data_IF_368971971433
#
_entry.id   IF_368971971433
#
_cell.length_a   1.000
_cell.length_b   1.000
_cell.length_c   1.000
_cell.angle_alpha   90.00
_cell.angle_beta   90.00
_cell.angle_gamma   90.00
#
_symmetry.space_group_name_H-M   'P 1'
#
loop_
_entity.id
_entity.type
_entity.pdbx_description
1 polymer ?
#
# COMPACT_ATOMS: atom_id res chain seq x y z
N UNK A 1 1.09 11.10 -6.87
CA UNK A 1 0.23 11.25 -5.31
C UNK A 1 -0.66 13.13 -5.96
N UNK A 2 -2.17 12.60 -6.13
CA UNK A 2 -3.06 13.94 -6.26
C UNK A 2 -2.94 14.76 -4.70
N UNK A 3 -2.48 15.51 -4.58
CA UNK A 3 -2.39 17.00 -3.68
C UNK A 3 -1.91 16.79 -2.76
N UNK A 4 -1.09 17.91 -2.14
CA UNK A 4 -0.76 17.85 -0.55
C UNK A 4 -1.90 18.27 0.33
N UNK A 5 -3.03 17.05 0.35
CA UNK A 5 -3.83 16.64 1.35
C UNK A 5 -3.46 16.78 2.83
N UNK A 6 -3.45 18.24 3.79
CA UNK A 6 -3.04 17.95 4.82
C UNK A 6 -3.99 16.49 5.22
N UNK A 7 -2.79 15.80 5.99
CA UNK A 7 -3.18 14.29 7.17
C UNK A 7 -3.25 14.80 8.59
N UNK A 8 -4.21 14.51 8.85
CA UNK A 8 -4.80 15.29 10.24
C UNK A 8 -4.18 14.19 11.02
N UNK A 9 -3.52 14.34 12.47
CA UNK A 9 -4.01 13.25 13.83
C UNK A 9 -4.71 13.66 14.60
N UNK A 10 -5.40 12.68 14.96
CA UNK A 10 -6.56 13.38 16.03
C UNK A 10 -5.79 12.31 17.64
N UNK A 11 -6.44 12.52 18.78
CA UNK A 11 -6.11 11.93 19.51
C UNK A 11 -6.53 10.72 19.66
N UNK A 12 -7.73 10.59 19.28
CA UNK A 12 -8.10 9.09 18.68
C UNK A 12 -6.83 8.10 17.44
N UNK A 13 -6.40 8.31 16.94
CA UNK A 13 -5.27 7.83 15.84
C UNK A 13 -3.92 7.98 17.05
N UNK A 14 -3.39 8.33 17.87
CA UNK A 14 -2.27 8.98 18.75
C UNK A 14 -2.96 7.53 19.87
N UNK A 15 -4.17 7.45 20.28
CA UNK A 15 -4.64 6.54 21.15
C UNK A 15 -4.82 5.18 21.17
N UNK A 16 -4.76 4.89 19.79
CA UNK A 16 -5.17 3.55 19.05
C UNK A 16 -3.62 2.98 19.02
N UNK A 17 -2.69 3.52 18.02
CA UNK A 17 -1.42 3.26 18.58
C UNK A 17 -0.85 2.77 19.63
N UNK A 18 -1.01 3.51 20.71
CA UNK A 18 -0.30 3.46 22.06
C UNK A 18 -0.90 2.45 22.69
N UNK A 19 -2.21 2.29 22.48
CA UNK A 19 -3.24 1.29 23.20
C UNK A 19 -3.43 -0.40 22.21
N UNK A 20 -2.83 -0.30 21.26
CA UNK A 20 -2.76 -1.64 20.50
C UNK A 20 -4.11 -1.45 20.17
N UNK A 21 -5.12 -1.06 19.03
CA UNK A 21 -6.24 -1.25 18.81
C UNK A 21 -6.49 -0.71 17.22
N UNK A 22 -7.34 -0.97 16.08
CA UNK A 22 -7.44 -0.75 14.96
C UNK A 22 -7.40 0.52 14.51
N UNK A 23 -5.60 0.70 13.59
CA UNK A 23 -5.14 2.02 13.30
C UNK A 23 -6.46 2.22 12.15
N UNK A 24 -6.28 3.68 11.99
CA UNK A 24 -7.46 4.24 11.04
C UNK A 24 -6.70 4.54 9.55
N UNK A 25 -7.67 5.00 8.74
CA UNK A 25 -6.89 5.19 7.46
C UNK A 25 -5.94 6.72 7.68
N UNK A 26 -6.13 7.56 8.85
CA UNK A 26 -5.17 8.57 8.79
C UNK A 26 -3.48 8.16 9.07
N UNK A 27 -3.71 6.48 9.88
CA UNK A 27 -2.51 6.18 10.63
C UNK A 27 -1.85 5.52 9.14
N UNK A 28 -2.35 4.85 8.68
CA UNK A 28 -1.94 4.46 6.91
C UNK A 28 -1.45 4.90 6.16
N UNK A 29 -1.97 6.51 6.22
CA UNK A 29 -1.29 7.75 5.40
C UNK A 29 -0.57 8.39 5.32
N UNK A 30 -0.26 8.44 6.88
CA UNK A 30 0.65 9.07 7.55
C UNK A 30 1.88 8.08 7.43
N UNK A 31 1.83 6.67 7.45
CA UNK A 31 3.28 5.72 7.41
C UNK A 31 3.34 5.67 5.67
N UNK A 32 2.49 5.56 4.97
CA UNK A 32 2.88 5.80 3.41
C UNK A 32 3.30 7.14 2.55
N UNK A 33 3.28 8.34 3.33
CA UNK A 33 4.15 9.31 3.41
C UNK A 33 5.82 8.96 3.97
N UNK A 34 5.67 8.43 5.07
CA UNK A 34 7.18 8.09 5.73
C UNK A 34 7.70 7.23 4.82
N UNK A 35 6.87 5.96 3.96
CA UNK A 35 7.34 5.42 3.31
C UNK A 35 7.81 5.87 1.87
N UNK A 36 7.35 7.00 1.51
CA UNK A 36 7.15 7.19 0.36
C UNK A 36 9.13 8.26 0.40
N UNK A 37 9.03 9.10 1.19
CA UNK A 37 9.86 9.90 1.62
C UNK A 37 11.41 8.96 1.72
N UNK A 38 11.02 7.56 2.33
CA UNK A 38 11.93 6.87 1.81
C UNK A 38 12.16 5.93 0.75
N UNK A 39 11.06 5.87 -0.05
CA UNK A 39 11.71 5.44 -1.26
C UNK A 39 12.23 6.31 -2.13
N UNK A 40 11.78 7.72 -1.76
CA UNK A 40 12.88 8.52 -2.35
C UNK A 40 14.34 8.69 -2.69
N UNK A 41 14.61 8.59 -0.90
CA UNK A 41 16.14 8.49 -0.71
C UNK A 41 16.54 7.18 -1.10
N UNK A 42 15.72 6.19 -1.27
CA UNK A 42 16.68 4.92 -1.88
C UNK A 42 16.46 4.62 -3.11
N UNK A 43 15.84 4.96 -3.91
CA UNK A 43 15.65 5.00 -5.18
C UNK A 43 14.36 4.01 -5.51
N UNK A 44 14.09 3.39 -4.59
CA UNK A 44 12.81 2.72 -4.61
C UNK A 44 11.76 3.45 -5.37
N UNK A 45 11.18 4.88 -5.26
CA UNK A 45 10.60 4.82 -5.94
C UNK A 45 10.89 5.00 -7.33
N UNK A 46 11.59 4.29 -7.74
CA UNK A 46 11.04 3.55 -9.26
C UNK A 46 10.37 2.26 -9.38
N UNK A 47 10.63 1.88 -8.46
CA UNK A 47 10.11 0.18 -8.26
C UNK A 47 8.71 0.43 -7.76
N UNK A 48 8.45 0.98 -6.36
CA UNK A 48 7.21 0.83 -5.89
C UNK A 48 6.25 2.64 -6.22
N UNK A 49 5.19 2.11 -5.62
CA UNK A 49 4.44 3.24 -5.57
C UNK A 49 3.00 3.15 -5.17
N UNK A 50 2.71 4.07 -3.74
CA UNK A 50 1.65 4.18 -2.80
C UNK A 50 -0.25 4.79 -3.70
N UNK A 51 -0.88 3.91 -3.55
CA UNK A 51 -2.25 4.47 -3.67
C UNK A 51 -3.19 4.61 -2.75
N UNK A 52 -3.45 5.92 -2.34
CA UNK A 52 -4.13 6.35 -0.91
C UNK A 52 -5.56 5.20 -0.70
N UNK A 53 -5.36 4.62 0.29
CA UNK A 53 -7.32 4.19 0.68
C UNK A 53 -7.54 5.07 0.80
N UNK A 54 -7.61 6.24 0.50
CA UNK A 54 -8.76 7.16 0.93
C UNK A 54 -9.89 7.39 -0.57
N UNK A 55 -9.12 6.54 -1.38
CA UNK A 55 -9.51 6.50 -3.10
C UNK A 55 -10.14 5.52 -3.63
N UNK A 56 -10.00 4.29 -2.33
CA UNK A 56 -10.32 2.98 -3.15
C UNK A 56 -10.84 1.82 -2.22
N UNK A 57 -11.07 2.69 -1.02
CA UNK A 57 -11.63 1.67 0.15
C UNK A 57 -12.88 2.46 0.24
N UNK A 58 -14.04 1.70 0.45
CA UNK A 58 -15.47 1.95 0.14
C UNK A 58 -15.62 2.62 1.92
N UNK A 59 -16.20 3.84 1.48
CA UNK A 59 -16.91 4.58 2.74
C UNK A 59 -18.41 4.64 2.56
N UNK A 60 -19.19 4.83 3.55
CA UNK A 60 -20.90 4.28 3.37
C UNK A 60 -21.47 5.71 2.49
N UNK A 61 -21.87 5.30 1.26
CA UNK A 61 -22.81 6.12 0.09
C UNK A 61 -23.97 5.68 0.24
N UNK A 62 -25.13 6.45 -0.28
CA UNK A 62 -26.25 6.00 -0.50
C UNK A 62 -26.49 6.08 -2.49
N UNK A 63 -25.68 4.95 -2.62
CA UNK A 63 -25.01 4.22 -4.47
C UNK A 63 -25.28 3.39 -4.64
N UNK A 64 -25.85 2.60 -5.30
CA UNK A 64 -25.43 1.35 -5.75
C UNK A 64 -23.90 1.01 -5.62
N UNK A 65 -23.79 -0.21 -5.66
CA UNK A 65 -22.62 -1.48 -5.21
C UNK A 65 -21.87 -0.96 -6.56
N UNK A 66 -22.32 -0.63 -8.01
CA UNK A 66 -21.47 -1.15 -9.23
C UNK A 66 -21.08 0.27 -9.53
N UNK A 67 -21.66 1.37 -9.46
CA UNK A 67 -21.51 2.99 -9.68
C UNK A 67 -20.45 2.99 -8.66
N UNK A 68 -20.37 2.75 -7.61
CA UNK A 68 -19.63 3.18 -6.43
C UNK A 68 -17.93 2.12 -6.05
N UNK A 69 -17.68 1.02 -6.80
CA UNK A 69 -17.25 0.22 -7.65
C UNK A 69 -16.63 0.85 -8.98
N UNK A 70 -16.95 1.43 -9.76
CA UNK A 70 -16.57 2.61 -11.03
C UNK A 70 -15.86 3.47 -10.49
N UNK A 71 -16.27 4.34 -9.51
CA UNK A 71 -15.49 5.42 -9.49
C UNK A 71 -14.35 5.01 -9.26
N UNK A 72 -14.23 4.29 -7.95
CA UNK A 72 -12.91 4.08 -6.97
C UNK A 72 -12.22 3.57 -8.31
N UNK A 73 -12.72 2.62 -8.87
CA UNK A 73 -12.02 2.13 -10.44
C UNK A 73 -11.18 3.00 -11.36
N UNK A 74 -11.95 3.96 -11.77
CA UNK A 74 -11.69 4.94 -12.77
C UNK A 74 -10.35 5.78 -11.72
N UNK A 75 -11.00 6.16 -10.17
CA UNK A 75 -9.20 6.45 -9.19
C UNK A 75 -8.12 5.64 -9.61
N UNK A 76 -8.43 3.99 -9.53
CA UNK A 76 -7.06 3.55 -9.87
C UNK A 76 -6.51 3.55 -11.33
N UNK A 77 -7.20 3.61 -12.30
CA UNK A 77 -7.20 4.29 -13.67
C UNK A 77 -6.50 4.71 -14.07
N UNK A 78 -6.85 5.87 -13.36
CA UNK A 78 -6.23 7.54 -13.67
C UNK A 78 -4.49 7.15 -13.17
N UNK A 79 -4.00 6.97 -11.82
CA UNK A 79 -3.25 6.29 -11.43
C UNK A 79 -2.12 5.81 -12.31
N UNK A 80 -2.58 4.63 -12.93
CA UNK A 80 -2.12 3.98 -13.73
C UNK A 80 -2.13 3.84 -15.18
N UNK A 81 -2.37 4.94 -15.58
CA UNK A 81 -3.00 5.59 -17.08
C UNK A 81 -0.69 6.04 -17.52
N UNK A 82 -0.32 6.23 -16.15
CA UNK A 82 1.02 6.40 -16.53
C UNK A 82 2.03 5.95 -16.16
N UNK A 83 1.64 4.17 -15.81
CA UNK A 83 2.81 3.66 -14.82
C UNK A 83 3.97 3.21 -15.69
N UNK A 84 4.83 3.66 -15.34
CA UNK A 84 6.77 3.07 -16.23
C UNK A 84 6.55 1.61 -16.09
N UNK A 85 6.75 0.73 -17.05
CA UNK A 85 7.13 -0.20 -16.96
C UNK A 85 8.19 -1.26 -15.84
N UNK A 86 7.98 -2.21 -15.22
CA UNK A 86 8.21 -2.84 -14.28
C UNK A 86 7.87 -2.22 -12.70
N UNK A 87 7.02 -0.65 -12.77
CA UNK A 87 6.42 -0.32 -11.56
C UNK A 87 5.64 -1.19 -11.07
N UNK A 88 5.59 -1.33 -9.92
CA UNK A 88 4.16 -1.78 -8.72
C UNK A 88 3.74 -0.68 -7.65
N UNK A 89 2.35 -1.17 -7.89
CA UNK A 89 1.75 -0.10 -6.64
C UNK A 89 0.96 -0.77 -5.60
N UNK A 90 1.21 -0.58 -4.66
CA UNK A 90 0.83 -0.85 -3.36
C UNK A 90 -0.03 -0.02 -2.48
N UNK A 91 -1.37 -0.59 -2.66
CA UNK A 91 -2.72 -0.66 -2.63
C UNK A 91 -3.39 -0.60 -0.88
N UNK A 92 -2.64 -0.34 -0.25
CA UNK A 92 -3.96 -0.73 0.90
C UNK A 92 -5.47 -0.34 0.95
N UNK A 93 -6.22 -1.22 1.76
CA UNK A 93 -7.49 -1.31 1.29
C UNK A 93 -8.21 -1.62 2.38
N UNK A 94 -9.53 -0.88 2.65
CA UNK A 94 -9.82 -1.22 4.08
C UNK A 94 -11.23 -1.63 3.43
N UNK A 95 -11.93 -2.78 4.27
CA UNK A 95 -13.27 -3.27 3.76
C UNK A 95 -15.06 -2.62 4.86
N UNK A 96 -14.36 -1.64 5.90
CA UNK A 96 -15.07 -1.29 6.45
C UNK A 96 -13.82 -1.48 7.72
N UNK A 97 -13.37 -2.57 8.55
CA UNK A 97 -12.70 -2.90 9.44
C UNK A 97 -11.98 -3.95 9.66
N UNK A 98 -11.40 -4.27 8.09
CA UNK A 98 -10.41 -4.94 7.82
C UNK A 98 -9.17 -4.51 6.61
N UNK A 99 -8.07 -4.47 7.45
CA UNK A 99 -7.12 -4.09 6.38
C UNK A 99 -6.47 -5.12 5.74
N UNK A 100 -5.98 -4.86 4.24
CA UNK A 100 -5.47 -5.82 3.44
C UNK A 100 -4.61 -5.00 2.47
N UNK A 101 -3.48 -5.44 2.08
CA UNK A 101 -2.55 -4.62 1.13
C UNK A 101 -2.81 -5.30 -0.19
N UNK A 102 -2.60 -4.78 -1.43
CA UNK A 102 -3.13 -5.48 -2.84
C UNK A 102 -1.27 -4.65 -3.05
N UNK A 103 -0.69 -5.63 -4.30
CA UNK A 103 0.08 -5.15 -5.24
C UNK A 103 0.16 -5.26 -6.24
N UNK A 104 -0.63 -4.26 -7.08
CA UNK A 104 -0.70 -3.92 -8.65
C UNK A 104 0.57 -4.30 -9.33
N UNK A 105 0.80 -5.23 -10.14
CA UNK A 105 1.89 -4.65 -12.03
C UNK A 105 0.68 -4.90 -13.22
N UNK A 106 0.54 -3.49 -13.39
CA UNK A 106 -0.06 -3.59 -14.66
C UNK A 106 0.24 -4.26 -16.06
N UNK A 107 1.38 -4.15 -16.07
CA UNK A 107 2.05 -4.45 -17.08
C UNK A 107 2.07 -5.48 -17.38
N UNK A 108 2.60 -6.51 -15.77
CA UNK A 108 2.67 -8.10 -15.71
C UNK A 108 1.35 -8.57 -16.03
N UNK A 109 -0.04 -7.63 -15.72
CA UNK A 109 -0.96 -8.31 -15.82
C UNK A 109 -1.62 -8.80 -14.44
N UNK A 110 -0.79 -8.52 -13.27
CA UNK A 110 -1.18 -9.13 -11.99
C UNK A 110 -1.24 -8.47 -10.73
N UNK A 111 -2.02 -9.23 -9.96
CA UNK A 111 -2.54 -8.30 -8.77
C UNK A 111 -1.41 -9.69 -7.56
N UNK A 112 -1.12 -9.13 -6.83
CA UNK A 112 -0.64 -10.13 -5.55
C UNK A 112 -1.46 -9.42 -4.39
N UNK A 113 -2.50 -10.24 -3.10
CA UNK A 113 -2.54 -9.21 -2.18
C UNK A 113 -2.05 -10.84 -1.06
N UNK A 114 -2.26 -9.44 0.18
CA UNK A 114 -1.57 -9.70 1.01
C UNK A 114 -2.95 -9.35 2.83
N UNK A 115 -3.49 -10.73 3.35
CA UNK A 115 -4.23 -10.39 3.79
C UNK A 115 -4.04 -10.97 5.59
N UNK A 116 -4.23 -10.76 6.41
CA UNK A 116 -3.32 -10.62 7.68
C UNK A 116 -4.04 -11.66 8.38
N UNK A 117 -5.77 -11.60 7.87
CA UNK A 117 -6.68 -12.75 8.40
C UNK A 117 -6.73 -14.33 7.78
N UNK A 118 -5.93 -14.30 6.55
CA UNK A 118 -6.28 -15.53 5.83
C UNK A 118 -7.26 -15.85 5.00
N UNK A 119 -8.48 -14.78 5.54
CA UNK A 119 -9.99 -15.54 5.17
C UNK A 119 -10.07 -14.94 3.30
N UNK A 120 -10.97 -15.54 2.76
CA UNK A 120 -11.55 -15.22 1.17
C UNK A 120 -11.96 -13.45 1.37
N UNK A 121 -11.15 -12.68 0.59
CA UNK A 121 -11.24 -11.52 -0.38
C UNK A 121 -13.06 -11.51 -0.79
N UNK A 122 -13.15 -10.64 -0.10
CA UNK A 122 -14.80 -9.70 -0.49
C UNK A 122 -15.26 -9.21 -1.87
N UNK A 123 -16.41 -9.27 -2.30
CA UNK A 123 -16.22 -9.20 -4.19
C UNK A 123 -16.39 -7.93 -4.44
N UNK A 124 -16.39 -6.85 -3.53
CA UNK A 124 -16.12 -5.80 -3.67
C UNK A 124 -14.64 -5.35 -4.05
N UNK A 125 -13.47 -5.50 -3.94
CA UNK A 125 -12.01 -5.76 -4.02
C UNK A 125 -11.60 -5.95 -5.48
N UNK A 126 -12.33 -7.57 -5.27
CA UNK A 126 -12.28 -8.25 -6.47
C UNK A 126 -12.65 -7.83 -7.73
N UNK A 127 -14.46 -7.20 -7.94
CA UNK A 127 -14.53 -5.93 -8.87
C UNK A 127 -13.76 -4.83 -9.04
N UNK A 128 -14.01 -4.56 -7.78
CA UNK A 128 -12.56 -3.13 -8.12
C UNK A 128 -11.12 -3.20 -9.28
N UNK A 129 -10.76 -3.77 -8.87
CA UNK A 129 -9.32 -4.93 -9.47
C UNK A 129 -10.03 -4.80 -10.41
N UNK A 130 -10.73 -5.72 -10.62
CA UNK A 130 -10.84 -6.48 -12.45
C UNK A 130 -11.30 -5.69 -12.90
N UNK A 131 -12.21 -4.48 -12.94
CA UNK A 131 -12.41 -3.28 -13.41
C UNK A 131 -11.58 -2.18 -13.74
N UNK A 132 -10.79 -2.01 -13.09
CA UNK A 132 -9.74 -1.13 -13.40
C UNK A 132 -8.37 -1.63 -14.04
N UNK A 133 -8.18 -2.69 -14.00
CA UNK A 133 -7.41 -3.25 -14.74
C UNK A 133 -7.97 -3.76 -16.24
N UNK A 134 -9.06 -4.15 -16.36
CA UNK A 134 -9.79 -4.03 -17.68
C UNK A 134 -9.80 -2.97 -18.46
N UNK A 135 -10.10 -1.76 -17.73
CA UNK A 135 -10.06 -0.41 -18.62
C UNK A 135 -8.70 -0.52 -18.54
N UNK A 136 -7.67 -0.19 -17.93
CA UNK A 136 -5.87 0.44 -18.10
C UNK A 136 -5.61 -0.48 -19.46
N UNK A 137 -6.13 -2.00 -19.80
CA UNK A 137 -5.65 -2.88 -20.59
C UNK A 137 -6.66 -2.75 -22.35
N UNK A 138 -7.55 -1.75 -22.00
CA UNK A 138 -8.25 -1.05 -23.25
C UNK A 138 -7.32 0.32 -23.67
N UNK A 139 -6.81 0.92 -22.77
CA UNK A 139 -6.65 2.52 -22.41
C UNK A 139 -5.22 2.23 -23.49
N UNK A 140 -4.11 1.47 -22.70
CA UNK A 140 -2.94 1.17 -23.22
C UNK A 140 -2.95 0.42 -24.70
N UNK A 141 -4.04 -0.27 -25.50
CA UNK A 141 -4.20 -0.45 -26.59
C UNK A 141 -3.77 -1.80 -26.78
N UNK A 142 -3.32 -2.52 -25.82
CA UNK A 142 -2.95 -3.61 -26.05
C UNK A 142 -3.61 -4.96 -26.78
N UNK A 143 -4.71 -4.61 -27.46
CA UNK A 143 -4.90 -5.57 -28.61
C UNK A 143 -6.15 -6.95 -28.10
N UNK A 144 -5.79 -6.88 -26.77
CA UNK A 144 -6.80 -8.07 -26.35
C UNK A 144 -8.14 -8.17 -26.06
N UNK A 145 -8.92 -9.04 -27.22
CA UNK A 145 -10.73 -9.06 -26.97
C UNK A 145 -11.59 -9.92 -25.97
N UNK A 146 -10.43 -10.23 -24.93
CA UNK A 146 -11.66 -10.64 -23.62
C UNK A 146 -11.27 -10.12 -22.76
N UNK A 147 -11.92 -9.63 -21.38
CA UNK A 147 -12.20 -9.13 -20.32
C UNK A 147 -11.78 -10.21 -19.88
N UNK A 148 -10.49 -10.12 -18.49
CA UNK A 148 -10.42 -10.15 -17.64
C UNK A 148 -10.97 -10.61 -16.72
N UNK A 149 -10.85 -11.68 -15.34
CA UNK A 149 -11.67 -11.69 -14.50
C UNK A 149 -10.24 -11.90 -13.25
N UNK A 150 -11.11 -12.26 -11.95
CA UNK A 150 -10.28 -11.95 -10.55
C UNK A 150 -9.19 -13.53 -10.72
N UNK A 151 -10.31 -14.62 -11.33
CA UNK A 151 -9.31 -15.79 -11.45
C UNK A 151 -7.88 -16.14 -12.37
N UNK A 152 -7.85 -14.68 -13.42
CA UNK A 152 -6.86 -14.75 -14.46
C UNK A 152 -5.70 -13.76 -13.78
N UNK A 153 -6.42 -12.85 -13.13
CA UNK A 153 -5.24 -11.67 -12.74
C UNK A 153 -4.91 -12.19 -11.19
N UNK A 154 -4.99 -12.96 -10.41
CA UNK A 154 -4.95 -13.17 -9.16
C UNK A 154 -3.63 -13.92 -9.25
N UNK A 155 -2.26 -13.53 -8.25
CA UNK A 155 -1.71 -14.21 -7.94
C UNK A 155 -1.40 -14.65 -6.77
N UNK A 156 -1.39 -15.99 -6.40
CA UNK A 156 -1.63 -16.62 -4.81
C UNK A 156 -0.37 -16.30 -4.10
N UNK A 157 -0.57 -15.40 -3.04
CA UNK A 157 0.74 -15.27 -2.62
C UNK A 157 0.50 -15.82 -0.83
N UNK A 158 1.67 -16.04 -0.09
CA UNK A 158 1.32 -16.71 1.21
C UNK A 158 1.72 -14.88 2.07
N UNK A 159 1.25 -15.29 3.12
CA UNK A 159 1.74 -13.81 4.11
C UNK A 159 1.75 -14.16 5.69
N UNK A 160 2.57 -13.92 6.48
CA UNK A 160 2.11 -13.86 7.62
C UNK A 160 0.80 -13.64 8.12
N UNK A 161 0.01 -14.34 9.08
CA UNK A 161 -1.26 -13.93 9.39
C UNK A 161 -1.17 -13.76 10.67
N UNK A 162 -2.58 -12.83 11.18
CA UNK A 162 -2.71 -12.60 12.66
C UNK A 162 -3.65 -13.36 13.40
N UNK A 163 -3.24 -13.58 14.91
CA UNK A 163 -3.80 -14.24 15.76
C UNK A 163 -5.26 -13.69 16.12
N UNK A 164 -4.81 -12.08 15.99
CA UNK A 164 -6.52 -11.37 16.84
C UNK A 164 -7.17 -11.00 16.03
N UNK A 165 -7.73 -9.83 16.43
CA UNK A 165 -8.81 -9.20 15.53
C UNK A 165 -8.35 -7.77 15.12
N UNK A 166 -7.57 -7.36 15.86
CA UNK A 166 -7.25 -5.50 15.46
C UNK A 166 -6.00 -5.49 14.86
N UNK A 167 -5.29 -6.30 14.46
CA UNK A 167 -3.35 -6.34 14.22
C UNK A 167 -3.42 -5.94 12.52
N UNK A 168 -4.54 -6.12 11.88
CA UNK A 168 -4.98 -6.29 10.32
C UNK A 168 -3.76 -4.61 10.25
N UNK A 169 -4.29 -3.56 10.23
CA UNK A 169 -3.47 -2.55 9.78
C UNK A 169 -2.46 -2.33 10.14
N UNK A 170 -1.40 -2.77 11.59
CA UNK A 170 -0.10 -3.08 11.74
C UNK A 170 0.45 -3.93 10.85
N UNK A 171 -0.22 -5.00 10.29
CA UNK A 171 0.54 -6.09 9.40
C UNK A 171 0.45 -5.18 7.77
N UNK A 172 -0.35 -5.13 7.34
CA UNK A 172 -0.46 -3.99 6.40
C UNK A 172 0.72 -2.94 5.97
N UNK A 173 1.00 -2.15 7.79
CA UNK A 173 2.41 -1.08 7.90
C UNK A 173 3.50 -2.31 7.56
N UNK A 174 3.71 -3.50 8.10
CA UNK A 174 5.04 -4.45 8.35
C UNK A 174 5.17 -4.93 6.62
N UNK A 175 4.30 -5.44 5.81
CA UNK A 175 4.02 -5.72 4.68
C UNK A 175 4.57 -4.86 3.53
N UNK A 176 4.26 -3.23 3.71
CA UNK A 176 4.83 -2.20 3.13
C UNK A 176 5.87 -2.05 3.45
N UNK A 177 6.37 -1.76 4.84
CA UNK A 177 7.67 -1.98 4.85
C UNK A 177 8.43 -2.70 4.34
N UNK A 178 8.67 -3.86 4.25
CA UNK A 178 9.25 -5.39 4.45
C UNK A 178 9.04 -5.43 2.57
N UNK A 179 8.30 -5.02 1.76
CA UNK A 179 7.89 -4.75 0.11
C UNK A 179 9.49 -3.80 -0.20
N UNK A 180 8.95 -2.83 0.56
CA UNK A 180 10.47 -1.59 0.25
C UNK A 180 11.18 -1.59 1.07
N UNK A 181 11.98 -2.05 1.93
CA UNK A 181 12.89 -1.57 2.31
C UNK A 181 13.61 -3.17 2.46
N UNK A 182 13.45 -4.37 2.08
CA UNK A 182 14.29 -5.53 2.16
C UNK A 182 14.58 -5.83 0.85
N UNK A 183 15.77 -6.72 0.25
CA UNK A 183 15.72 -6.90 -1.06
C UNK A 183 14.85 -8.22 -0.73
N UNK A 184 14.42 -8.20 -2.10
CA UNK A 184 13.38 -9.70 -2.27
C UNK A 184 12.47 -9.76 -0.97
N UNK A 185 11.55 -8.57 -0.49
CA UNK A 185 11.18 -8.04 0.31
C UNK A 185 9.25 -8.97 -0.33
N UNK A 186 9.30 -9.00 -0.92
CA UNK A 186 8.03 -9.62 -1.49
C UNK A 186 7.98 -11.52 -1.37
N UNK A 187 9.12 -11.94 -1.63
CA UNK A 187 9.13 -12.92 -1.47
C UNK A 187 9.63 -13.83 -0.24
N UNK A 188 10.44 -12.92 0.71
CA UNK A 188 10.05 -12.56 2.10
C UNK A 188 9.43 -12.95 2.77
N UNK A 189 8.40 -12.05 2.60
CA UNK A 189 7.01 -12.08 2.96
C UNK A 189 5.83 -13.23 3.07
N UNK A 190 6.36 -14.31 1.80
CA UNK A 190 5.97 -15.56 1.13
C UNK A 190 6.55 -16.39 1.79
N UNK A 191 7.82 -16.77 2.86
CA UNK A 191 8.18 -17.35 3.58
C UNK A 191 7.86 -17.74 5.00
N UNK A 192 7.39 -16.22 5.46
CA UNK A 192 6.58 -16.15 6.80
C UNK A 192 5.19 -16.98 7.29
N UNK A 193 5.26 -17.74 8.02
CA UNK A 193 3.98 -17.37 8.33
C UNK A 193 3.02 -16.91 9.59
N UNK A 194 3.56 -16.12 10.42
CA UNK A 194 3.42 -15.12 11.54
C UNK A 194 4.77 -14.36 11.13
N UNK A 195 4.38 -12.85 11.95
CA UNK A 195 5.30 -12.18 12.63
C UNK A 195 5.39 -12.42 13.92
N UNK A 196 6.70 -11.91 14.64
CA UNK A 196 7.36 -12.10 15.81
C UNK A 196 7.23 -10.73 16.26
N UNK A 197 7.35 -10.56 17.51
CA UNK A 197 7.23 -9.13 18.05
C UNK A 197 8.92 -8.37 17.74
N UNK A 198 9.85 -8.88 17.17
CA UNK A 198 11.19 -8.83 16.60
C UNK A 198 11.05 -8.18 15.37
N UNK A 199 10.02 -9.66 14.74
CA UNK A 199 9.48 -8.68 13.14
C UNK A 199 8.57 -7.15 13.31
N UNK A 200 7.60 -7.28 14.13
CA UNK A 200 7.13 -5.77 14.56
C UNK A 200 7.73 -4.58 14.54
N UNK A 201 8.99 -5.15 15.40
CA UNK A 201 9.67 -3.65 16.40
C UNK A 201 10.06 -3.10 14.86
N UNK A 202 10.31 -1.71 14.93
CA UNK A 202 10.63 -0.66 14.19
C UNK A 202 12.53 -0.74 14.25
N UNK A 203 13.60 -2.00 14.88
CA UNK A 203 14.55 -1.77 14.78
C UNK A 203 15.16 -2.10 13.13
N UNK A 204 15.40 -0.60 12.98
CA UNK A 204 16.06 -0.05 11.77
C UNK A 204 17.60 -1.22 11.65
N UNK A 205 17.56 -2.41 10.81
CA UNK A 205 18.41 -2.79 10.42
C UNK A 205 19.57 -2.04 9.61
N UNK A 206 20.72 -1.30 10.53
CA UNK A 206 21.57 -0.59 10.54
C UNK A 206 22.07 -0.41 8.50
N UNK A 207 21.63 0.48 7.82
CA UNK A 207 22.55 0.49 6.97
C UNK A 207 23.72 0.79 7.60
N UNK A 208 25.13 0.54 6.96
CA UNK A 208 26.63 0.53 7.21
C UNK A 208 26.40 2.33 7.46
N UNK A 209 26.91 2.83 7.96
CA UNK A 209 26.87 4.41 7.90
C UNK A 209 28.38 4.47 7.46
N UNK A 210 28.19 4.41 5.96
CA UNK A 210 29.17 4.61 4.75
C UNK A 210 29.07 6.07 3.74
N UNK A 211 28.75 6.98 4.34
CA UNK A 211 29.13 7.90 3.77
C UNK A 211 28.65 9.84 4.51
N UNK A 212 30.18 10.03 5.39
CA UNK A 212 29.80 10.88 5.79
C UNK A 212 30.49 11.85 4.72
N UNK A 213 29.47 12.42 4.33
CA UNK A 213 29.45 14.07 3.43
C UNK A 213 28.83 14.78 4.04
N UNK A 214 29.93 15.93 4.67
CA UNK A 214 29.11 16.75 5.77
C UNK A 214 27.98 17.79 5.77
N UNK A 215 27.44 17.59 6.91
CA UNK A 215 26.33 18.88 7.03
C UNK A 215 27.07 20.15 6.81
N UNK A 216 26.53 20.92 6.45
CA UNK A 216 26.55 22.69 6.50
C UNK A 216 26.26 23.17 8.04
N UNK A 217 27.15 23.75 8.56
CA UNK A 217 26.83 24.03 9.67
C UNK A 217 26.53 25.41 9.31
N UNK A 218 25.33 25.58 9.89
CA UNK A 218 24.76 26.83 10.08
C UNK A 218 25.56 27.65 11.48
N UNK A 219 26.04 28.90 10.41
CA UNK A 219 27.02 29.76 11.80
C UNK A 219 25.71 31.02 11.96
N UNK A 220 25.28 30.70 12.95
CA UNK A 220 24.51 31.80 13.50
C UNK A 220 25.72 33.47 13.52
N UNK A 221 24.46 33.89 12.91
CA UNK A 221 25.59 35.76 12.90
C UNK A 221 24.93 36.10 13.36
N UNK A 222 25.00 36.43 14.75
CA UNK A 222 24.49 37.53 15.85
C UNK A 222 25.94 38.53 15.89
N UNK A 223 25.89 40.15 16.05
CA UNK A 223 27.01 41.10 15.63
C UNK A 223 26.38 41.99 14.36
N UNK A 224 26.05 42.77 14.23
CA UNK A 224 26.19 43.88 15.16
C UNK A 224 24.79 45.07 14.61
#
# INVERSE_FOLDING_TARGET
>A
MGDDMPIYIGFEDVYHFITFKEISANSIMIYIRYLVECCARTGMDQRFEFISPGLVSPVQQNVDRATYVRERADNILRILRNAPKGKRFLMPYNSGQHWILAVIDPWDDSVMYFNPLGNELGDDFKDLITTALNDWKVLVGSGMRQRRNWQTLIDTVRCPIQEGYVECGYFVLAYMREITFTVDGLDVLQTKDFYTDADMSLETTTVSRGDRRGFPRYHDGLDT
#
